data_IF_700628047000
#
_entry.id   IF_700628047000
#
_cell.length_a   1.000
_cell.length_b   1.000
_cell.length_c   1.000
_cell.angle_alpha   90.00
_cell.angle_beta   90.00
_cell.angle_gamma   90.00
#
_symmetry.space_group_name_H-M   'P 1'
#
loop_
_entity.id
_entity.type
_entity.pdbx_description
1 polymer ?
#
# COMPACT_ATOMS: atom_id res chain seq x y z
N UNK A 1 25.59 1.49 33.53
CA UNK A 1 24.50 1.10 32.78
C UNK A 1 23.19 1.32 32.53
N UNK A 2 22.25 2.00 31.60
CA UNK A 2 20.65 2.09 32.06
C UNK A 2 20.18 1.26 32.29
N UNK A 3 19.41 1.10 33.12
CA UNK A 3 18.46 0.19 33.51
C UNK A 3 17.10 -0.54 32.53
N UNK A 4 17.84 -1.64 31.69
CA UNK A 4 16.37 -2.39 30.85
C UNK A 4 15.00 -2.23 31.54
N UNK A 5 14.20 -1.46 31.29
CA UNK A 5 12.82 -1.77 31.73
C UNK A 5 12.29 -3.04 31.00
N UNK A 6 11.74 -3.88 31.92
CA UNK A 6 11.54 -5.43 31.78
C UNK A 6 9.71 -4.63 31.63
N UNK A 7 9.43 -4.75 30.78
CA UNK A 7 7.82 -4.68 30.44
C UNK A 7 7.52 -6.27 31.02
N UNK A 8 6.77 -6.08 32.17
CA UNK A 8 6.09 -6.90 32.12
C UNK A 8 4.88 -8.07 31.52
N UNK A 9 5.51 -9.07 31.06
CA UNK A 9 5.28 -9.81 30.26
C UNK A 9 3.46 -10.43 30.84
N UNK A 10 2.55 -9.60 30.30
CA UNK A 10 1.36 -10.15 30.55
C UNK A 10 1.04 -10.85 29.88
N UNK A 11 0.04 -12.45 30.72
CA UNK A 11 0.20 -13.81 30.03
C UNK A 11 -0.70 -13.70 28.94
N UNK A 12 -0.41 -14.32 27.59
CA UNK A 12 -1.38 -13.79 26.73
C UNK A 12 -2.76 -14.46 27.00
N UNK A 13 -4.03 -13.70 26.55
CA UNK A 13 -5.33 -13.88 26.44
C UNK A 13 -5.51 -15.52 26.12
N UNK A 14 -7.29 -15.85 26.74
CA UNK A 14 -7.54 -17.18 26.20
C UNK A 14 -7.15 -17.23 24.28
N UNK A 15 -7.26 -18.23 24.00
CA UNK A 15 -7.17 -18.67 22.67
C UNK A 15 -5.72 -18.30 22.01
N UNK A 16 -5.04 -17.55 22.83
CA UNK A 16 -3.31 -17.36 21.92
C UNK A 16 -2.47 -18.91 21.62
N UNK A 17 -2.90 -19.79 22.35
CA UNK A 17 -1.90 -21.28 22.11
C UNK A 17 -2.42 -22.28 20.75
N UNK A 18 -3.70 -21.45 20.17
CA UNK A 18 -4.38 -22.07 18.92
C UNK A 18 -3.93 -21.65 17.70
N UNK A 19 -3.32 -20.26 17.73
CA UNK A 19 -2.61 -19.46 16.74
C UNK A 19 -1.22 -19.36 17.29
N UNK A 20 -0.57 -19.39 18.32
CA UNK A 20 0.66 -19.86 18.34
C UNK A 20 2.01 -20.33 17.53
N UNK A 21 1.53 -21.58 17.38
CA UNK A 21 2.26 -21.96 16.20
C UNK A 21 2.30 -21.46 15.10
N UNK A 22 1.41 -21.02 14.41
CA UNK A 22 1.60 -20.23 12.79
C UNK A 22 2.28 -18.94 13.00
N UNK A 23 2.18 -18.20 14.08
CA UNK A 23 2.33 -17.42 14.54
C UNK A 23 4.16 -17.05 14.31
N UNK A 24 4.88 -18.41 15.44
CA UNK A 24 6.19 -18.94 15.18
C UNK A 24 6.88 -19.23 14.24
N UNK A 25 5.91 -19.79 13.42
CA UNK A 25 6.04 -20.31 12.05
C UNK A 25 6.09 -18.77 11.04
N UNK A 26 5.77 -17.71 11.17
CA UNK A 26 5.77 -16.56 10.75
C UNK A 26 7.54 -15.71 11.12
N UNK A 27 7.53 -15.89 12.48
CA UNK A 27 8.69 -15.30 13.16
C UNK A 27 9.93 -16.24 12.80
N UNK A 28 9.76 -17.45 12.47
CA UNK A 28 11.14 -18.52 11.99
C UNK A 28 11.36 -17.76 10.16
N UNK A 29 10.23 -17.47 9.82
CA UNK A 29 10.41 -17.44 8.04
C UNK A 29 11.16 -15.83 7.97
N UNK A 30 10.28 -14.71 9.08
CA UNK A 30 11.09 -13.39 9.23
C UNK A 30 12.48 -13.41 9.21
N UNK A 31 13.11 -14.63 10.70
CA UNK A 31 14.05 -14.98 11.05
C UNK A 31 15.63 -15.47 9.33
N UNK A 32 14.89 -16.36 9.27
CA UNK A 32 15.70 -16.86 8.08
C UNK A 32 15.69 -15.56 7.14
N UNK A 33 14.72 -14.94 6.50
CA UNK A 33 14.87 -13.95 5.40
C UNK A 33 15.64 -13.04 5.92
N UNK A 34 15.58 -12.41 7.53
CA UNK A 34 16.83 -11.63 7.56
C UNK A 34 18.26 -12.15 7.88
N UNK A 35 18.43 -13.94 7.93
CA UNK A 35 19.70 -14.12 7.76
C UNK A 35 20.45 -14.69 6.66
N UNK A 36 18.98 -14.57 5.19
CA UNK A 36 19.53 -14.86 4.14
C UNK A 36 21.06 -14.36 3.50
N UNK A 37 22.05 -14.90 2.70
CA UNK A 37 23.01 -13.98 2.25
C UNK A 37 22.30 -13.28 1.16
N UNK A 38 22.44 -11.93 1.62
CA UNK A 38 22.51 -10.64 0.44
C UNK A 38 23.35 -10.41 -0.03
N UNK A 39 24.59 -11.10 -1.02
CA UNK A 39 25.31 -10.84 -1.78
C UNK A 39 25.27 -10.77 -3.34
N UNK A 40 25.45 -9.90 -3.93
CA UNK A 40 24.46 -9.42 -5.07
C UNK A 40 23.35 -9.47 -5.20
N UNK A 41 22.42 -8.89 -4.39
CA UNK A 41 20.99 -8.45 -4.08
C UNK A 41 21.22 -7.22 -3.59
N UNK A 42 20.15 -6.01 -4.60
CA UNK A 42 19.99 -4.55 -4.08
C UNK A 42 18.91 -4.88 -2.43
N UNK A 43 19.64 -3.40 -1.50
CA UNK A 43 18.98 -3.37 -0.56
C UNK A 43 17.00 -4.17 -0.45
N UNK A 44 16.71 -2.89 -1.48
CA UNK A 44 15.19 -3.60 -1.44
C UNK A 44 14.81 -5.22 -2.06
N UNK A 45 15.61 -5.52 -2.77
CA UNK A 45 15.40 -7.02 -2.85
C UNK A 45 15.31 -8.14 -1.40
N UNK A 46 16.72 -7.47 -0.94
CA UNK A 46 16.93 -8.03 0.59
C UNK A 46 15.56 -8.10 1.80
N UNK A 47 15.26 -6.41 1.76
CA UNK A 47 14.12 -6.59 2.87
C UNK A 47 12.97 -7.25 2.20
N UNK A 48 12.24 -7.32 0.72
CA UNK A 48 11.24 -7.62 0.33
C UNK A 48 10.63 -8.97 1.02
N UNK A 49 11.11 -9.99 1.06
CA UNK A 49 10.85 -10.90 1.70
C UNK A 49 10.67 -11.16 3.31
N UNK A 50 10.96 -10.23 3.91
CA UNK A 50 11.10 -9.91 5.42
C UNK A 50 9.53 -9.09 5.14
N UNK A 51 9.45 -7.97 3.97
CA UNK A 51 8.19 -7.54 4.40
C UNK A 51 6.96 -7.88 3.74
N UNK A 52 7.06 -8.92 2.93
CA UNK A 52 5.85 -9.82 2.36
C UNK A 52 5.55 -10.48 3.84
N UNK A 53 6.76 -11.36 4.67
CA UNK A 53 5.88 -12.32 5.80
C UNK A 53 5.12 -11.32 6.45
N UNK A 54 5.65 -9.76 7.08
CA UNK A 54 4.95 -9.21 7.81
C UNK A 54 4.07 -8.73 7.64
N UNK A 55 3.57 -8.43 6.45
CA UNK A 55 2.29 -8.29 5.94
C UNK A 55 1.06 -9.59 5.54
N UNK A 56 1.78 -11.00 5.51
CA UNK A 56 1.30 -12.09 5.95
C UNK A 56 1.05 -12.54 7.04
N UNK A 57 1.47 -12.03 8.11
CA UNK A 57 1.28 -11.88 9.55
C UNK A 57 0.50 -11.41 9.98
N UNK A 58 -0.13 -10.01 9.14
CA UNK A 58 -0.89 -9.29 9.96
C UNK A 58 -1.75 -9.40 9.17
N UNK A 59 -2.00 -9.68 8.26
CA UNK A 59 -3.46 -10.27 7.52
C UNK A 59 -4.01 -11.95 7.49
N UNK A 60 -3.10 -12.77 8.36
CA UNK A 60 -3.74 -13.64 9.30
C UNK A 60 -4.20 -13.01 10.31
N UNK A 61 -3.82 -12.47 11.19
CA UNK A 61 -4.68 -12.39 12.60
C UNK A 61 -5.62 -10.87 12.00
N UNK A 62 -5.65 -10.39 11.03
CA UNK A 62 -6.76 -9.29 10.21
C UNK A 62 -7.98 -10.47 10.12
N UNK A 63 -7.47 -11.59 9.03
CA UNK A 63 -8.85 -12.68 8.75
C UNK A 63 -9.44 -13.32 10.07
N UNK A 64 -8.62 -13.76 10.85
CA UNK A 64 -8.65 -14.33 12.22
C UNK A 64 -9.91 -13.46 12.90
N UNK A 65 -9.79 -12.49 13.11
CA UNK A 65 -10.54 -11.13 13.69
C UNK A 65 -12.03 -11.26 12.65
N UNK A 66 -11.53 -10.16 11.62
CA UNK A 66 -12.82 -9.63 10.85
C UNK A 66 -13.34 -10.45 9.91
N UNK A 67 -12.74 -11.66 9.39
CA UNK A 67 -13.51 -12.56 8.45
C UNK A 67 -13.79 -14.04 9.32
N UNK A 68 -13.18 -14.27 10.19
CA UNK A 68 -13.43 -15.96 10.37
C UNK A 68 -14.19 -15.89 12.26
N UNK A 69 -14.08 -14.34 12.48
CA UNK A 69 -14.18 -14.29 13.98
C UNK A 69 -13.53 -15.20 14.86
N UNK A 70 -12.46 -16.04 14.85
CA UNK A 70 -12.11 -17.01 15.35
C UNK A 70 -11.26 -16.64 16.86
N UNK A 71 -11.15 -15.53 16.90
CA UNK A 71 -10.11 -14.99 17.95
C UNK A 71 -11.55 -14.26 18.58
N UNK A 72 -10.96 -13.52 19.92
CA UNK A 72 -11.62 -12.71 20.74
C UNK A 72 -10.68 -10.86 20.72
N UNK A 73 -11.79 -10.11 20.94
CA UNK A 73 -11.62 -8.75 20.66
C UNK A 73 -9.99 -8.61 21.74
N UNK A 74 -10.18 -9.35 23.00
CA UNK A 74 -8.53 -8.79 23.95
C UNK A 74 -7.59 -9.69 22.93
N UNK A 75 -7.92 -10.69 22.94
CA UNK A 75 -6.18 -11.17 21.73
C UNK A 75 -5.73 -10.87 20.57
N UNK A 76 -6.56 -9.90 19.78
CA UNK A 76 -6.62 -8.87 18.83
C UNK A 76 -6.26 -7.67 19.32
N UNK A 77 -6.50 -7.32 20.46
CA UNK A 77 -5.76 -6.10 20.69
C UNK A 77 -4.26 -6.17 21.24
N UNK A 78 -3.81 -7.58 22.05
CA UNK A 78 -3.32 -7.84 22.48
C UNK A 78 -1.98 -8.17 21.69
N UNK A 79 -2.14 -9.13 20.08
CA UNK A 79 -1.39 -9.15 19.68
C UNK A 79 -0.96 -7.49 18.46
N UNK A 80 -1.46 -6.62 18.92
CA UNK A 80 -1.15 -5.23 17.75
C UNK A 80 -0.33 -4.30 19.23
N UNK A 81 -0.88 -4.78 20.10
CA UNK A 81 0.07 -4.08 21.57
C UNK A 81 1.27 -5.11 21.47
N UNK A 82 1.05 -6.26 21.15
CA UNK A 82 3.06 -6.90 21.27
C UNK A 82 3.33 -6.48 20.11
N UNK A 83 3.16 -6.00 19.20
CA UNK A 83 3.42 -5.47 17.48
C UNK A 83 3.73 -6.61 17.00
N UNK A 84 3.01 -8.09 17.01
CA UNK A 84 2.85 -9.19 15.87
C UNK A 84 2.01 -8.75 14.80
N UNK A 85 0.92 -7.79 15.03
CA UNK A 85 0.32 -7.52 13.59
C UNK A 85 0.83 -5.68 13.07
N UNK A 86 0.32 -5.19 12.07
CA UNK A 86 0.57 -3.64 12.22
C UNK A 86 -1.16 -3.02 12.03
N UNK A 87 -1.41 -2.31 13.08
CA UNK A 87 -2.60 -1.54 13.28
C UNK A 87 -2.46 -0.75 12.19
N UNK A 88 -1.79 0.15 11.43
CA UNK A 88 -2.05 1.05 10.59
C UNK A 88 -2.18 0.62 9.34
N UNK A 89 -1.45 -0.68 9.23
CA UNK A 89 -1.78 -1.50 7.66
C UNK A 89 -3.07 -2.27 7.75
N UNK A 90 -3.98 -2.56 9.04
CA UNK A 90 -4.95 -3.14 9.19
C UNK A 90 -5.98 -1.97 8.90
N UNK A 91 -5.60 -0.69 9.49
CA UNK A 91 -6.51 0.31 9.41
C UNK A 91 -6.67 0.57 7.66
N UNK A 92 -6.31 0.22 6.97
CA UNK A 92 -6.10 0.93 5.40
C UNK A 92 -6.89 -0.65 4.67
N UNK A 93 -7.10 -1.65 5.47
CA UNK A 93 -8.53 -2.71 4.59
C UNK A 93 -8.85 -2.38 5.12
N UNK A 94 -9.32 -2.21 5.94
CA UNK A 94 -11.07 -2.04 7.05
C UNK A 94 -11.10 -0.39 5.74
N UNK A 95 -10.83 0.59 5.65
CA UNK A 95 -11.14 1.48 4.37
C UNK A 95 -11.67 0.49 3.12
N UNK A 96 -11.12 0.27 2.81
CA UNK A 96 -11.15 -0.15 1.45
C UNK A 96 -11.90 -1.29 1.20
N UNK A 97 -12.60 -1.77 2.56
CA UNK A 97 -13.71 -2.51 2.55
C UNK A 97 -15.37 -1.87 3.11
N UNK A 98 -15.32 0.01 2.71
CA UNK A 98 -16.40 0.15 3.42
C UNK A 98 -16.49 0.09 4.66
N UNK A 99 -15.95 -0.40 5.55
CA UNK A 99 -16.10 -0.80 6.90
C UNK A 99 -15.68 0.88 7.82
N UNK A 100 -16.43 1.67 8.28
CA UNK A 100 -16.65 2.96 8.58
C UNK A 100 -16.25 2.38 10.31
N UNK A 101 -15.07 3.11 11.00
CA UNK A 101 -14.65 2.75 12.16
C UNK A 101 -15.66 3.02 13.53
N UNK A 102 -16.17 1.99 13.98
CA UNK A 102 -16.70 2.22 14.78
C UNK A 102 -18.17 0.89 14.99
N UNK A 103 -18.37 0.18 14.06
CA UNK A 103 -19.49 -0.85 14.35
C UNK A 103 -19.11 -1.93 13.69
N UNK A 104 -19.05 -2.75 15.13
CA UNK A 104 -19.01 -4.35 14.73
C UNK A 104 -20.85 -4.13 13.85
N UNK A 105 -21.32 -4.93 13.16
CA UNK A 105 -22.58 -5.75 13.69
C UNK A 105 -22.84 -6.12 14.67
N UNK A 106 -23.84 -5.25 15.20
CA UNK A 106 -24.72 -6.21 16.33
C UNK A 106 -25.67 -7.04 16.43
N UNK A 107 -25.62 -7.99 16.75
CA UNK A 107 -26.33 -8.82 16.77
C UNK A 107 -28.04 -8.29 17.57
N UNK A 108 -28.51 -8.87 16.37
CA UNK A 108 -30.46 -8.38 16.14
C UNK A 108 -30.74 -8.68 17.58
N UNK A 109 -31.19 -7.78 18.79
CA UNK A 109 -32.05 -7.75 19.20
C UNK A 109 -33.17 -7.30 19.04
N UNK A 110 -34.72 -7.79 18.92
CA UNK A 110 -35.63 -7.12 18.60
C UNK A 110 -36.03 -5.50 19.38
N UNK A 111 -36.74 -5.08 18.99
CA UNK A 111 -37.65 -3.86 19.36
C UNK A 111 -38.01 -2.79 19.64
N UNK A 112 -37.95 -1.49 19.03
CA UNK A 112 -38.31 -0.44 19.23
C UNK A 112 -38.59 0.66 17.95
N UNK A 113 -39.97 0.99 18.21
CA UNK A 113 -40.66 2.03 16.94
C UNK A 113 -40.17 3.29 16.37
N UNK A 114 -40.09 3.77 15.34
CA UNK A 114 -39.71 4.66 14.42
C UNK A 114 -40.40 6.02 14.90
N UNK A 115 -39.53 7.17 14.17
CA UNK A 115 -39.41 8.59 14.51
C UNK A 115 -39.12 9.22 12.81
N UNK A 116 -40.15 9.58 12.10
CA UNK A 116 -39.79 10.23 10.58
C UNK A 116 -40.14 11.76 10.82
N UNK A 117 -39.55 12.40 9.70
CA UNK A 117 -39.54 13.45 9.44
C UNK A 117 -38.28 14.12 9.25
N UNK A 118 -38.05 15.33 7.90
CA UNK A 118 -38.55 15.02 6.94
C UNK A 118 -37.79 16.15 5.98
N UNK A 119 -37.52 16.12 4.46
CA UNK A 119 -36.08 16.86 4.09
C UNK A 119 -36.54 18.71 4.42
N UNK A 120 -35.28 19.49 4.19
CA UNK A 120 -35.45 21.05 3.64
C UNK A 120 -34.47 20.77 2.68
N UNK A 121 -34.66 20.97 1.28
CA UNK A 121 -33.68 21.27 0.17
C UNK A 121 -33.22 22.75 0.10
N UNK A 122 -32.37 23.46 -0.84
CA UNK A 122 -31.79 24.69 -0.91
C UNK A 122 -31.26 25.48 -0.31
N UNK A 123 -29.95 25.46 -0.41
CA UNK A 123 -29.67 27.12 -1.20
C UNK A 123 -28.09 26.51 -1.73
N UNK A 124 -27.62 26.83 -2.70
CA UNK A 124 -26.86 27.44 -3.98
C UNK A 124 -25.49 28.21 -2.96
N UNK A 125 -24.10 27.53 -4.16
CA UNK A 125 -23.20 28.10 -4.63
C UNK A 125 -22.78 29.74 -3.50
N UNK A 126 -21.35 28.75 -3.65
CA UNK A 126 -20.46 29.77 -4.04
C UNK A 126 -18.82 28.87 -4.62
N UNK A 127 -18.93 28.85 -6.03
CA UNK A 127 -18.39 28.50 -6.10
C UNK A 127 -16.83 29.33 -7.02
N UNK A 128 -16.07 29.36 -6.04
CA UNK A 128 -14.94 30.65 -6.64
C UNK A 128 -13.82 29.82 -7.20
N UNK A 129 -14.15 29.89 -8.41
CA UNK A 129 -13.14 30.64 -9.38
C UNK A 129 -12.15 30.12 -10.02
N UNK A 130 -11.67 29.11 -9.40
CA UNK A 130 -10.06 28.60 -10.37
C UNK A 130 -10.07 27.37 -10.64
N UNK A 131 -10.40 27.71 -12.03
CA UNK A 131 -10.74 26.28 -13.47
C UNK A 131 -9.45 25.25 -13.05
N UNK A 132 -8.98 23.97 -11.98
CA UNK A 132 -8.33 23.53 -11.60
C UNK A 132 -8.35 22.76 -13.40
N UNK A 133 -7.52 23.35 -14.60
CA UNK A 133 -7.06 22.47 -15.55
C UNK A 133 -6.13 21.30 -15.55
N UNK A 134 -6.11 20.96 -14.72
CA UNK A 134 -5.96 19.19 -14.45
C UNK A 134 -6.78 17.80 -14.77
N UNK A 135 -6.57 16.77 -14.62
CA UNK A 135 -7.84 15.89 -15.11
C UNK A 135 -8.01 15.48 -13.69
N UNK A 136 -9.31 15.60 -13.80
CA UNK A 136 -10.60 15.04 -12.63
C UNK A 136 -10.18 13.76 -12.33
N UNK A 137 -9.63 13.50 -10.98
CA UNK A 137 -9.04 12.31 -10.35
C UNK A 137 -10.44 11.88 -9.57
N UNK A 138 -10.76 10.67 -9.47
CA UNK A 138 -11.99 10.09 -8.93
C UNK A 138 -11.80 9.44 -7.63
N UNK A 139 -11.77 10.30 -6.46
CA UNK A 139 -10.98 9.73 -4.85
C UNK A 139 -12.09 8.55 -4.60
N UNK A 140 -13.62 8.40 -5.03
CA UNK A 140 -14.52 6.91 -4.67
C UNK A 140 -13.38 5.92 -5.88
N UNK A 141 -13.17 5.98 -6.68
CA UNK A 141 -11.99 4.67 -7.17
C UNK A 141 -10.68 4.48 -6.42
N UNK A 142 -10.41 5.62 -4.89
CA UNK A 142 -9.08 5.26 -4.52
C UNK A 142 -8.04 6.15 -5.21
N UNK A 143 -8.39 6.68 -6.10
CA UNK A 143 -7.16 7.67 -6.92
C UNK A 143 -6.64 8.39 -6.30
N UNK A 144 -5.14 7.82 -5.04
CA UNK A 144 -4.48 9.52 -4.61
C UNK A 144 -3.21 9.49 -5.86
N UNK A 145 -3.38 11.30 -5.07
CA UNK A 145 -1.88 11.57 -6.54
C UNK A 145 -1.25 11.87 -5.17
N UNK A 146 0.75 11.27 -5.38
CA UNK A 146 1.65 11.86 -4.96
C UNK A 146 1.74 13.48 -5.61
N UNK A 147 1.91 14.24 -4.35
CA UNK A 147 1.97 15.96 -4.29
C UNK A 147 3.46 16.04 -4.05
N UNK A 148 3.61 15.06 -3.14
CA UNK A 148 5.03 15.79 -2.74
C UNK A 148 6.34 15.26 -3.10
N UNK A 149 7.02 15.73 -3.24
CA UNK A 149 8.42 16.06 -3.99
C UNK A 149 9.36 15.32 -3.43
N UNK A 150 9.23 15.62 -2.00
CA UNK A 150 10.29 14.75 -1.09
C UNK A 150 10.05 13.30 -0.70
N UNK A 151 8.76 12.87 -0.95
CA UNK A 151 8.28 11.65 -0.86
C UNK A 151 8.28 10.96 -2.13
N UNK A 152 8.79 11.58 -3.49
CA UNK A 152 8.50 10.67 -4.70
C UNK A 152 10.02 10.61 -4.47
N UNK A 153 10.69 11.52 -4.26
CA UNK A 153 12.60 11.71 -4.05
C UNK A 153 12.91 10.35 -2.91
N UNK A 154 12.30 10.42 -1.96
CA UNK A 154 12.87 9.29 -1.10
C UNK A 154 12.17 7.92 -1.45
N UNK A 155 11.41 7.75 -2.33
CA UNK A 155 11.04 6.61 -3.12
C UNK A 155 11.75 6.04 -3.88
N UNK A 156 12.58 6.71 -5.17
CA UNK A 156 13.33 6.48 -5.73
C UNK A 156 14.67 5.78 -4.73
N UNK A 157 15.12 7.36 -4.01
CA UNK A 157 16.53 6.95 -3.05
C UNK A 157 16.31 5.65 -2.98
N UNK A 158 15.43 5.22 -2.08
CA UNK A 158 15.12 3.92 -1.40
C UNK A 158 15.25 2.36 -2.29
N UNK A 159 14.40 2.60 -3.82
CA UNK A 159 14.58 2.17 -5.18
C UNK A 159 15.98 1.44 -5.15
N UNK A 160 17.07 2.54 -5.23
CA UNK A 160 18.60 2.22 -5.48
C UNK A 160 18.38 1.60 -6.63
N UNK A 161 17.97 2.62 -7.39
CA UNK A 161 17.86 2.03 -8.91
C UNK A 161 19.22 2.63 -9.84
N UNK A 162 19.32 1.88 -10.84
CA UNK A 162 20.78 2.10 -11.93
C UNK A 162 20.21 2.28 -12.60
N UNK A 163 21.57 2.68 -13.30
CA UNK A 163 21.35 3.45 -15.31
C UNK A 163 21.41 2.35 -16.01
N UNK A 164 21.10 1.55 -16.34
CA UNK A 164 20.79 -0.08 -16.64
C UNK A 164 19.86 -0.57 -16.84
N UNK A 165 18.61 -0.42 -15.42
CA UNK A 165 17.18 -1.13 -15.09
C UNK A 165 16.27 -0.51 -15.80
N UNK A 166 15.55 -1.14 -16.32
CA UNK A 166 13.93 -1.31 -16.86
C UNK A 166 13.12 -1.41 -15.72
N UNK A 167 12.52 -0.08 -15.69
CA UNK A 167 11.60 -0.09 -14.56
C UNK A 167 10.03 -0.17 -14.75
N UNK A 168 9.68 -1.26 -14.08
CA UNK A 168 7.91 -1.04 -14.65
C UNK A 168 7.04 -0.28 -13.74
N UNK A 169 6.04 0.99 -13.96
CA UNK A 169 5.87 1.05 -13.37
C UNK A 169 4.48 1.63 -13.32
N UNK A 170 3.18 0.90 -12.20
CA UNK A 170 2.30 0.93 -12.07
C UNK A 170 1.14 1.90 -11.58
N UNK A 171 0.78 2.33 -12.28
CA UNK A 171 -0.25 3.66 -12.44
C UNK A 171 0.62 4.58 -11.96
N UNK A 172 0.92 4.94 -12.80
CA UNK A 172 2.22 6.17 -12.80
C UNK A 172 1.19 7.54 -12.80
N UNK A 173 -0.13 7.40 -12.86
CA UNK A 173 -0.70 8.88 -12.42
C UNK A 173 -0.11 10.11 -13.78
N UNK A 174 -0.42 11.24 -13.25
CA UNK A 174 0.30 12.18 -13.68
C UNK A 174 1.39 12.52 -13.78
N UNK A 175 2.60 11.63 -13.55
CA UNK A 175 4.15 11.10 -14.12
C UNK A 175 4.86 12.34 -12.59
N UNK A 176 4.25 12.57 -11.88
CA UNK A 176 5.06 13.22 -10.47
C UNK A 176 6.19 12.00 -9.77
N UNK A 177 6.52 10.95 -9.99
CA UNK A 177 7.18 9.53 -9.55
C UNK A 177 7.80 9.54 -11.07
N UNK A 178 7.26 8.99 -12.49
CA UNK A 178 7.44 8.79 -13.33
C UNK A 178 8.85 9.18 -14.02
N UNK A 179 8.81 10.61 -13.55
CA UNK A 179 9.90 11.15 -14.00
C UNK A 179 10.96 11.74 -13.50
N UNK A 180 10.85 11.20 -11.69
CA UNK A 180 12.07 11.07 -11.20
C UNK A 180 12.52 9.51 -11.77
N UNK A 181 11.86 8.59 -12.07
CA UNK A 181 12.46 7.34 -12.45
C UNK A 181 12.90 7.59 -13.35
N UNK A 182 13.04 8.16 -14.43
CA UNK A 182 13.46 8.51 -15.66
C UNK A 182 14.90 9.21 -15.81
N UNK A 183 15.03 9.89 -14.50
CA UNK A 183 15.83 10.68 -14.15
C UNK A 183 17.64 9.56 -13.83
N UNK A 184 17.12 8.44 -13.59
CA UNK A 184 17.99 7.53 -12.65
C UNK A 184 18.09 6.24 -13.64
N UNK A 185 17.21 5.46 -14.38
CA UNK A 185 16.87 4.52 -14.98
C UNK A 185 17.19 4.49 -16.40
N UNK A 186 17.21 3.50 -16.96
CA UNK A 186 17.58 3.86 -18.77
C UNK A 186 16.18 3.61 -19.21
N UNK A 187 15.22 3.36 -18.56
CA UNK A 187 13.87 2.97 -19.02
C UNK A 187 13.03 3.10 -18.46
N UNK A 188 11.81 3.50 -18.37
CA UNK A 188 10.51 3.24 -17.50
C UNK A 188 9.50 2.73 -18.52
N UNK A 189 8.93 1.48 -18.13
CA UNK A 189 7.29 0.76 -18.59
C UNK A 189 6.35 1.14 -18.11
N UNK A 190 5.23 2.50 -17.98
CA UNK A 190 4.36 2.51 -17.46
C UNK A 190 2.91 1.65 -18.09
N UNK A 191 2.27 1.10 -17.03
CA UNK A 191 0.87 0.45 -17.06
C UNK A 191 -0.11 1.45 -16.53
N UNK A 192 -0.62 1.91 -17.20
CA UNK A 192 -2.03 2.89 -16.61
C UNK A 192 -3.53 2.83 -17.04
N UNK A 193 -4.21 2.15 -16.26
CA UNK A 193 -5.55 1.65 -16.69
C UNK A 193 -7.02 3.15 -17.20
N UNK A 194 -6.21 3.97 -16.62
CA UNK A 194 -7.01 5.39 -17.46
C UNK A 194 -6.31 6.06 -18.36
N UNK A 195 -7.08 5.68 -19.72
CA UNK A 195 -6.00 6.51 -20.58
C UNK A 195 -6.31 8.26 -21.06
N UNK A 196 -7.24 8.81 -19.91
CA UNK A 196 -6.60 10.22 -19.82
C UNK A 196 -5.54 10.20 -18.98
N UNK A 197 -5.17 9.58 -17.66
CA UNK A 197 -4.08 9.80 -17.57
C UNK A 197 -2.42 9.38 -18.10
N UNK A 198 -2.23 8.40 -18.50
CA UNK A 198 -2.00 7.76 -19.86
C UNK A 198 -1.43 9.11 -20.49
N UNK A 199 -2.18 9.84 -21.38
CA UNK A 199 -2.02 10.81 -22.25
C UNK A 199 -1.47 11.90 -21.73
N UNK A 200 -1.54 12.19 -19.98
CA UNK A 200 -1.28 13.62 -19.33
C UNK A 200 0.11 13.43 -19.45
N UNK A 201 0.67 11.77 -18.91
CA UNK A 201 2.22 11.50 -18.33
C UNK A 201 3.01 11.53 -19.83
N UNK A 202 2.31 11.19 -20.85
CA UNK A 202 2.67 11.09 -22.35
C UNK A 202 3.41 12.62 -22.95
N UNK A 203 2.24 13.51 -22.76
CA UNK A 203 2.48 15.13 -22.95
C UNK A 203 3.10 16.01 -22.37
N UNK A 204 3.54 15.50 -20.41
CA UNK A 204 4.66 15.83 -19.63
C UNK A 204 5.96 15.41 -20.25
N UNK A 205 6.27 14.34 -21.14
CA UNK A 205 7.34 14.01 -20.82
C UNK A 205 8.01 14.14 -22.09
N UNK A 206 7.19 14.04 -23.62
CA UNK A 206 7.36 14.24 -24.96
C UNK A 206 8.04 15.57 -25.12
N UNK A 207 8.29 16.56 -24.71
CA UNK A 207 9.36 17.62 -24.77
C UNK A 207 10.61 17.68 -24.03
N UNK A 208 10.62 16.49 -23.10
CA UNK A 208 12.10 15.99 -22.50
C UNK A 208 12.64 15.13 -23.19
N UNK A 209 14.28 15.14 -23.09
CA UNK A 209 15.04 13.86 -23.38
C UNK A 209 14.44 12.68 -22.45
N UNK A 210 13.57 12.50 -21.78
CA UNK A 210 13.06 11.44 -21.03
C UNK A 210 12.06 10.50 -22.08
N UNK A 211 11.48 11.47 -23.15
CA UNK A 211 10.40 10.83 -24.04
C UNK A 211 10.69 9.37 -24.67
N UNK A 212 12.36 9.14 -25.23
CA UNK A 212 12.78 8.08 -25.43
C UNK A 212 13.22 7.10 -24.74
N UNK A 213 12.93 7.35 -23.40
CA UNK A 213 13.15 6.26 -22.33
C UNK A 213 11.88 5.66 -21.34
N UNK A 214 10.58 6.32 -22.24
CA UNK A 214 9.26 6.09 -21.63
C UNK A 214 8.57 5.08 -22.52
N UNK A 215 7.77 4.49 -22.09
CA UNK A 215 6.97 3.68 -22.86
C UNK A 215 5.70 3.13 -21.81
N UNK A 216 4.52 3.32 -22.74
CA UNK A 216 3.24 3.66 -22.13
C UNK A 216 2.64 2.23 -22.27
N UNK A 217 2.14 1.34 -21.77
CA UNK A 217 1.14 0.55 -21.86
C UNK A 217 -0.47 0.98 -20.78
N UNK A 218 -1.66 0.72 -22.21
CA UNK A 218 -2.77 1.18 -21.37
C UNK A 218 -3.51 -0.36 -21.29
N UNK A 219 -4.26 -0.08 -19.69
CA UNK A 219 -5.08 -1.05 -19.69
C UNK A 219 -4.57 -1.51 -18.28
N UNK A 220 -5.04 -2.56 -17.74
CA UNK A 220 -4.99 -3.76 -16.57
C UNK A 220 -4.00 -4.36 -16.32
N UNK A 221 -3.08 -4.12 -15.68
CA UNK A 221 -1.74 -4.66 -15.59
C UNK A 221 -1.88 -6.28 -15.48
N UNK A 222 -2.79 -6.72 -14.84
CA UNK A 222 -3.21 -7.56 -14.36
C UNK A 222 -4.00 -8.75 -15.87
N UNK A 223 -4.19 -8.11 -16.72
CA UNK A 223 -4.55 -8.62 -18.37
C UNK A 223 -3.50 -8.47 -19.23
N UNK A 224 -2.53 -7.74 -18.61
CA UNK A 224 -1.41 -7.82 -20.15
C UNK A 224 -0.24 -8.54 -19.73
N UNK A 225 0.27 -8.99 -20.82
CA UNK A 225 1.17 -9.65 -21.32
C UNK A 225 3.07 -8.63 -20.70
N UNK A 226 3.07 -8.12 -19.65
CA UNK A 226 4.37 -7.41 -19.57
C UNK A 226 5.62 -7.83 -20.34
N UNK A 227 6.31 -6.41 -20.23
CA UNK A 227 7.69 -6.80 -21.12
C UNK A 227 8.73 -7.42 -20.37
N UNK A 228 9.96 -7.70 -19.99
CA UNK A 228 10.95 -7.75 -19.50
C UNK A 228 11.68 -6.24 -18.55
N UNK A 229 11.31 -6.38 -16.95
CA UNK A 229 12.01 -5.05 -16.59
C UNK A 229 12.81 -5.89 -15.65
N UNK A 230 13.69 -5.10 -14.43
CA UNK A 230 14.49 -5.24 -13.80
C UNK A 230 13.94 -5.20 -12.14
N UNK A 231 13.33 -4.23 -12.17
CA UNK A 231 12.12 -3.10 -11.16
C UNK A 231 11.39 -3.24 -11.38
N UNK A 232 9.89 -3.43 -10.51
CA UNK A 232 8.92 -2.46 -10.56
C UNK A 232 8.95 -1.85 -9.58
N UNK A 233 7.59 -0.47 -9.33
CA UNK A 233 7.55 0.39 -8.69
C UNK A 233 5.99 0.74 -8.88
N UNK A 234 5.88 0.59 -7.79
CA UNK A 234 4.24 0.97 -7.40
C UNK A 234 4.05 1.38 -6.18
N UNK A 235 3.21 2.90 -6.08
CA UNK A 235 2.68 3.50 -5.11
C UNK A 235 1.30 2.98 -4.47
N UNK A 236 1.57 1.99 -3.75
CA UNK A 236 0.48 1.66 -2.73
C UNK A 236 0.20 2.12 -1.75
N UNK A 237 -1.66 2.34 -1.78
CA UNK A 237 -2.27 3.42 -1.13
C UNK A 237 -1.92 3.60 0.73
N UNK A 238 -0.79 2.83 1.04
CA UNK A 238 -0.04 2.35 2.33
C UNK A 238 0.62 3.32 2.72
N UNK A 239 0.09 4.89 3.49
CA UNK A 239 1.11 5.53 3.92
C UNK A 239 2.65 6.05 3.15
N UNK A 240 2.01 6.50 2.29
CA UNK A 240 2.60 7.99 1.56
C UNK A 240 3.83 8.26 2.71
N UNK A 241 3.50 8.74 3.68
CA UNK A 241 4.85 9.08 4.77
C UNK A 241 5.69 8.44 4.78
N UNK A 242 5.94 6.92 4.87
CA UNK A 242 6.68 6.19 4.90
C UNK A 242 7.39 5.39 4.05
N UNK A 243 7.12 5.97 2.48
CA UNK A 243 7.88 5.91 1.19
C UNK A 243 8.03 4.13 0.95
N UNK A 244 6.62 3.42 1.21
CA UNK A 244 6.96 1.85 0.76
C UNK A 244 6.67 1.55 -0.59
N UNK A 245 7.85 1.67 -1.20
CA UNK A 245 7.57 1.28 -2.40
C UNK A 245 7.58 -0.03 -2.53
N UNK A 246 6.68 -0.42 -3.07
CA UNK A 246 6.17 -2.00 -3.21
C UNK A 246 7.06 -2.32 -4.85
N UNK A 247 8.32 -2.49 -4.43
CA UNK A 247 9.86 -3.15 -5.79
C UNK A 247 9.63 -4.19 -5.67
N UNK A 248 9.20 -4.92 -6.44
CA UNK A 248 9.07 -6.87 -6.86
C UNK A 248 10.11 -6.94 -8.30
N UNK A 249 10.78 -7.71 -8.11
CA UNK A 249 11.82 -7.96 -9.39
C UNK A 249 10.61 -8.67 -10.20
N UNK A 250 10.70 -8.95 -11.62
CA UNK A 250 10.23 -9.57 -12.55
C UNK A 250 9.74 -10.78 -12.50
N UNK A 251 11.33 -11.57 -11.54
CA UNK A 251 10.75 -13.22 -11.27
C UNK A 251 9.62 -13.20 -10.00
N UNK A 252 9.07 -11.87 -9.91
CA UNK A 252 8.17 -12.52 -8.68
C UNK A 252 6.91 -12.17 -9.17
N UNK A 253 6.47 -11.87 -10.80
CA UNK A 253 5.34 -11.83 -11.42
C UNK A 253 5.32 -12.65 -12.06
#
# INVERSE_FOLDING_TARGET
MPKVKTVRARTPPEGFEEIEPTLKEFEQKMRDAENDPHEGKRRIESVWPIMRIHHQRSRYIYDLYYKREAISKELYDYCLKKKIADANLIAKWKKGLGTKPGNKPQTIKEGGAPYTKNKDENKKGNDDGSRHFGPKFNKDLGQHILKNPLVSQGIVDKAGLKQTDVVLEVGPGTGNLTVKILEQAKKVIACEADPRLAAELVKRVQETEYSRKLEIMNGDVMKQTLPYFDTNIQVCGTDVSEGICVASSSKAW
#
